data_IF_229513038746
#
_entry.id   IF_229513038746
#
_cell.length_a   1.000
_cell.length_b   1.000
_cell.length_c   1.000
_cell.angle_alpha   90.00
_cell.angle_beta   90.00
_cell.angle_gamma   90.00
#
_symmetry.space_group_name_H-M   'P 1'
#
loop_
_entity.id
_entity.type
_entity.pdbx_description
1 polymer ?
#
# COMPACT_ATOMS: atom_id res chain seq x y z
N UNK A 1 21.51 76.19 -26.96
CA UNK A 1 21.71 75.33 -25.31
C UNK A 1 23.24 74.46 -25.52
N UNK A 2 24.07 74.85 -24.96
CA UNK A 2 24.97 73.83 -25.23
C UNK A 2 24.90 72.88 -24.34
N UNK A 3 24.75 71.80 -23.95
CA UNK A 3 24.88 70.83 -22.68
C UNK A 3 26.55 70.53 -22.01
N UNK A 4 26.50 70.88 -21.12
CA UNK A 4 28.03 71.29 -20.41
C UNK A 4 28.53 69.69 -20.09
N UNK A 5 29.90 69.83 -20.45
CA UNK A 5 30.95 68.53 -19.96
C UNK A 5 30.47 68.19 -18.97
N UNK A 6 30.06 68.72 -17.71
CA UNK A 6 29.48 67.91 -16.16
C UNK A 6 28.44 67.56 -16.70
N UNK A 7 27.30 67.96 -17.49
CA UNK A 7 25.47 67.45 -17.63
C UNK A 7 25.84 65.66 -18.06
N UNK A 8 26.71 65.64 -19.15
CA UNK A 8 27.07 64.33 -20.22
C UNK A 8 27.68 63.48 -18.66
N UNK A 9 28.89 63.64 -18.16
CA UNK A 9 29.40 63.17 -17.17
C UNK A 9 28.22 62.76 -16.46
N UNK A 10 27.52 63.55 -15.79
CA UNK A 10 26.67 62.97 -14.59
C UNK A 10 25.78 61.82 -15.25
N UNK A 11 25.26 62.23 -16.42
CA UNK A 11 24.15 61.08 -17.00
C UNK A 11 24.94 60.24 -17.46
N UNK A 12 26.11 60.09 -18.03
CA UNK A 12 26.80 58.28 -18.22
C UNK A 12 26.99 57.70 -17.01
N UNK A 13 27.47 58.68 -15.45
CA UNK A 13 27.74 57.89 -14.41
C UNK A 13 26.46 57.47 -13.79
N UNK A 14 25.58 57.74 -13.68
CA UNK A 14 23.94 57.32 -13.57
C UNK A 14 23.77 56.04 -14.78
N UNK A 15 23.61 56.21 -15.70
CA UNK A 15 23.34 55.37 -16.57
C UNK A 15 24.51 54.04 -16.24
N UNK A 16 26.29 54.10 -16.14
CA UNK A 16 26.58 52.90 -15.86
C UNK A 16 26.10 52.56 -14.90
N UNK A 17 25.62 53.28 -13.41
CA UNK A 17 25.53 52.77 -12.21
C UNK A 17 23.87 51.78 -12.32
N UNK A 18 23.13 52.26 -12.73
CA UNK A 18 22.08 51.46 -13.54
C UNK A 18 22.33 49.82 -14.09
N UNK A 19 23.17 50.30 -14.90
CA UNK A 19 23.42 49.34 -16.44
C UNK A 19 24.49 48.20 -15.01
N UNK A 20 25.19 48.22 -13.85
CA UNK A 20 25.80 47.72 -13.28
C UNK A 20 24.92 47.15 -12.46
N UNK A 21 23.88 47.69 -11.33
CA UNK A 21 23.21 47.32 -10.86
C UNK A 21 21.62 46.24 -11.07
N UNK A 22 21.95 46.85 -12.42
CA UNK A 22 21.24 45.48 -12.98
C UNK A 22 21.69 44.17 -13.43
N UNK A 23 22.85 44.63 -13.93
CA UNK A 23 23.72 43.39 -14.31
C UNK A 23 24.37 42.71 -13.23
N UNK A 24 24.36 42.78 -12.26
CA UNK A 24 24.89 42.44 -11.08
C UNK A 24 23.74 42.30 -9.79
N UNK A 25 22.94 42.94 -9.59
CA UNK A 25 21.97 42.78 -8.39
C UNK A 25 20.83 41.76 -8.83
N UNK A 26 20.52 41.48 -10.70
CA UNK A 26 19.13 40.95 -10.93
C UNK A 26 19.99 39.45 -10.54
N UNK A 27 21.08 39.14 -11.48
CA UNK A 27 21.74 37.86 -10.99
C UNK A 27 22.13 37.22 -9.83
N UNK A 28 22.39 37.83 -8.66
CA UNK A 28 22.84 38.02 -7.37
C UNK A 28 21.29 37.17 -6.49
N UNK A 29 20.09 38.38 -7.23
CA UNK A 29 18.84 37.99 -6.48
C UNK A 29 18.18 37.04 -7.23
N UNK A 30 18.77 36.00 -8.13
CA UNK A 30 18.15 34.70 -8.58
C UNK A 30 18.96 33.76 -8.22
N UNK A 31 19.99 34.02 -7.88
CA UNK A 31 20.95 32.96 -7.36
C UNK A 31 20.86 32.96 -5.74
N UNK A 32 20.50 34.11 -5.29
CA UNK A 32 19.92 34.06 -3.62
C UNK A 32 18.94 33.98 -3.42
N UNK A 33 17.36 34.31 -4.45
CA UNK A 33 16.17 33.63 -4.69
C UNK A 33 16.29 32.07 -5.20
N UNK A 34 16.93 31.46 -5.62
CA UNK A 34 16.96 30.01 -5.78
C UNK A 34 16.87 29.30 -4.50
N UNK A 35 16.15 28.88 -3.83
CA UNK A 35 15.52 28.02 -3.03
C UNK A 35 16.17 26.73 -3.70
N UNK A 36 16.49 25.81 -2.76
CA UNK A 36 16.66 24.42 -3.35
C UNK A 36 16.01 23.55 -3.50
N UNK A 37 15.61 23.03 -4.49
CA UNK A 37 14.09 22.33 -4.26
C UNK A 37 14.62 21.86 -3.01
N UNK A 38 13.38 21.61 -2.20
CA UNK A 38 12.56 21.00 -1.33
C UNK A 38 13.20 19.84 -1.29
N UNK A 39 13.93 19.05 -1.09
CA UNK A 39 13.79 17.40 -1.40
C UNK A 39 12.56 16.91 -0.10
N UNK A 40 11.93 16.05 -0.98
CA UNK A 40 10.13 15.59 -0.22
C UNK A 40 11.07 15.34 0.61
N UNK A 41 9.83 15.07 1.78
CA UNK A 41 10.35 14.24 2.99
C UNK A 41 9.98 12.72 2.75
N UNK A 42 10.67 12.03 3.38
CA UNK A 42 11.18 10.36 3.40
C UNK A 42 9.76 9.78 3.11
N UNK A 43 8.44 10.11 4.13
CA UNK A 43 7.16 9.52 3.86
C UNK A 43 6.51 9.80 2.47
N UNK A 44 6.95 11.35 1.98
CA UNK A 44 6.25 11.63 0.31
C UNK A 44 7.22 10.50 -0.57
N UNK A 45 8.46 10.53 -0.55
CA UNK A 45 9.43 10.07 -1.41
C UNK A 45 8.97 8.30 -1.35
N UNK A 46 8.73 7.31 0.11
CA UNK A 46 8.47 6.15 -0.03
C UNK A 46 7.06 6.03 -0.71
N UNK A 47 6.13 6.83 -0.68
CA UNK A 47 4.67 6.98 -0.96
C UNK A 47 4.60 7.03 -2.42
N UNK A 48 5.90 7.77 -2.90
CA UNK A 48 5.70 7.84 -4.76
C UNK A 48 6.08 6.91 -4.88
N UNK A 49 7.21 6.52 -4.19
CA UNK A 49 7.62 4.81 -4.68
C UNK A 49 6.68 3.62 -5.00
N UNK A 50 5.55 3.71 -3.57
CA UNK A 50 4.96 3.03 -3.43
C UNK A 50 3.32 2.92 -4.20
N UNK A 51 2.88 4.20 -5.15
CA UNK A 51 2.21 4.44 -6.09
C UNK A 51 2.37 3.89 -7.33
N UNK A 52 4.39 3.46 -7.61
CA UNK A 52 4.33 2.74 -8.98
C UNK A 52 4.79 1.05 -8.90
N UNK A 53 5.21 1.08 -7.29
CA UNK A 53 5.59 -0.10 -6.50
C UNK A 53 4.52 -0.73 -5.87
N UNK A 54 3.37 -0.70 -5.67
CA UNK A 54 2.60 -1.30 -4.80
C UNK A 54 2.91 -2.21 -3.36
N UNK A 55 3.01 -2.49 -2.69
CA UNK A 55 3.57 -3.25 -1.17
C UNK A 55 2.66 -4.79 -1.50
N UNK A 56 3.40 -5.89 -1.54
CA UNK A 56 3.36 -6.67 -1.72
C UNK A 56 3.50 -7.36 -0.43
N UNK A 57 2.95 -7.70 0.60
CA UNK A 57 3.00 -8.35 1.86
C UNK A 57 2.37 -9.84 2.17
N UNK A 58 3.26 -10.47 2.50
CA UNK A 58 3.83 -11.85 2.72
C UNK A 58 3.06 -12.82 3.57
N UNK A 59 2.25 -12.01 4.21
CA UNK A 59 1.62 -12.71 5.67
C UNK A 59 0.66 -12.19 6.33
N UNK A 60 -0.53 -12.22 6.55
CA UNK A 60 -1.50 -11.40 7.27
C UNK A 60 -2.86 -12.43 7.75
N UNK A 61 -3.04 -12.56 8.72
CA UNK A 61 -4.06 -13.16 9.80
C UNK A 61 -5.56 -12.62 9.43
N UNK A 62 -5.96 -12.24 8.60
CA UNK A 62 -7.45 -11.21 9.13
C UNK A 62 -8.31 -12.61 8.86
N UNK A 63 -7.93 -13.76 7.81
CA UNK A 63 -9.03 -14.99 7.98
C UNK A 63 -8.84 -15.61 9.33
N UNK A 64 -8.18 -15.73 10.59
CA UNK A 64 -8.07 -15.96 11.98
C UNK A 64 -8.82 -15.08 12.68
N UNK A 65 -8.69 -13.66 12.46
CA UNK A 65 -9.18 -12.89 12.82
C UNK A 65 -10.80 -12.92 12.93
N UNK A 66 -11.16 -13.15 11.80
CA UNK A 66 -12.59 -13.02 11.62
C UNK A 66 -13.04 -14.37 12.17
N UNK A 67 -12.62 -15.70 12.08
CA UNK A 67 -12.35 -17.00 12.68
C UNK A 67 -13.26 -17.23 13.95
N UNK A 68 -11.68 -15.92 14.53
CA UNK A 68 -11.77 -16.34 16.30
C UNK A 68 -12.93 -15.23 16.60
N UNK A 69 -13.26 -14.19 15.88
CA UNK A 69 -14.19 -13.01 16.47
C UNK A 69 -15.51 -12.95 16.02
N UNK A 70 -15.79 -14.04 15.20
CA UNK A 70 -17.47 -14.15 14.14
C UNK A 70 -17.49 -14.91 14.00
N UNK A 71 -16.94 -16.79 14.36
CA UNK A 71 -17.08 -17.80 13.28
C UNK A 71 -17.29 -17.67 12.25
N UNK A 72 -16.97 -17.19 11.57
CA UNK A 72 -16.42 -17.14 10.03
C UNK A 72 -17.40 -16.50 9.45
N UNK A 73 -18.39 -16.03 9.90
CA UNK A 73 -19.57 -15.36 9.43
C UNK A 73 -18.82 -13.70 9.28
N UNK A 74 -19.73 -13.12 8.31
CA UNK A 74 -19.28 -12.11 6.68
C UNK A 74 -20.62 -11.25 6.99
N UNK A 75 -21.77 -11.45 7.39
CA UNK A 75 -22.72 -11.23 7.00
C UNK A 75 -22.97 -9.42 7.28
N UNK A 76 -22.70 -9.49 8.76
CA UNK A 76 -22.44 -7.87 9.50
C UNK A 76 -21.02 -7.33 10.14
N UNK A 77 -20.05 -8.20 8.99
CA UNK A 77 -18.62 -7.64 9.27
C UNK A 77 -18.50 -6.78 8.08
N UNK A 78 -18.18 -5.52 8.13
CA UNK A 78 -17.68 -4.47 7.51
C UNK A 78 -16.03 -4.30 7.44
N UNK A 79 -15.53 -4.78 6.52
CA UNK A 79 -13.94 -4.57 6.40
C UNK A 79 -13.46 -3.40 5.74
N UNK A 80 -14.21 -2.01 5.51
CA UNK A 80 -14.37 -0.92 5.02
C UNK A 80 -13.42 -0.32 6.44
N UNK A 81 -13.76 -0.43 7.76
CA UNK A 81 -13.33 -0.26 9.24
C UNK A 81 -13.57 -0.36 10.07
N UNK A 82 -12.52 -1.32 10.49
CA UNK A 82 -12.69 -2.52 11.22
C UNK A 82 -12.65 -1.90 12.81
N UNK A 83 -13.06 -1.43 13.48
CA UNK A 83 -13.49 -1.09 14.90
C UNK A 83 -13.24 -1.67 15.92
N UNK A 84 -12.40 -1.63 17.30
CA UNK A 84 -11.97 -2.19 18.03
C UNK A 84 -13.71 -2.96 18.89
N UNK A 85 -14.61 -2.11 18.48
CA UNK A 85 -16.00 -2.74 18.95
C UNK A 85 -16.28 -3.90 18.25
N UNK A 86 -15.94 -3.64 17.28
CA UNK A 86 -16.19 -5.06 16.50
C UNK A 86 -15.55 -6.33 16.75
N UNK A 87 -14.92 -6.48 17.75
CA UNK A 87 -13.62 -7.54 17.80
C UNK A 87 -13.65 -8.10 19.37
N UNK A 88 -14.46 -9.31 19.46
CA UNK A 88 -15.19 -9.71 20.64
C UNK A 88 -13.91 -9.48 21.72
N UNK A 89 -12.20 -9.34 21.78
CA UNK A 89 -11.21 -9.48 22.31
C UNK A 89 -10.62 -8.35 22.77
N UNK A 90 -10.94 -6.59 22.60
CA UNK A 90 -10.18 -6.02 22.60
C UNK A 90 -8.92 -5.34 21.62
N UNK A 91 -8.69 -6.52 20.59
CA UNK A 91 -7.18 -6.96 20.34
C UNK A 91 -8.07 -6.00 19.24
N UNK A 92 -7.12 -4.93 18.64
CA UNK A 92 -7.47 -4.02 17.57
C UNK A 92 -7.41 -5.17 16.11
N UNK A 93 -8.30 -4.96 15.22
CA UNK A 93 -7.63 -5.11 13.97
C UNK A 93 -6.34 -4.58 13.35
N UNK A 94 -5.26 -4.77 13.05
CA UNK A 94 -4.70 -4.02 12.11
C UNK A 94 -4.55 -4.07 10.17
N UNK A 95 -5.25 -4.29 10.38
CA UNK A 95 -6.29 -4.65 8.52
C UNK A 95 -7.92 -4.62 8.54
N UNK A 96 -7.89 -2.98 7.67
CA UNK A 96 -9.14 -2.92 6.85
C UNK A 96 -8.81 -2.54 5.97
N UNK A 97 -9.79 -2.17 4.63
CA UNK A 97 -9.71 -1.74 3.00
C UNK A 97 -9.19 -0.52 3.51
N UNK A 98 -9.31 0.54 4.19
CA UNK A 98 -9.36 1.71 4.77
C UNK A 98 -7.83 1.71 4.81
N UNK A 99 -6.99 0.99 6.04
CA UNK A 99 -5.83 0.73 6.12
C UNK A 99 -5.19 0.16 5.46
N UNK A 100 -5.12 -0.58 4.40
CA UNK A 100 -4.59 -1.72 3.33
C UNK A 100 -4.11 -0.09 1.77
N UNK A 101 -5.44 0.56 1.82
CA UNK A 101 -5.39 1.55 0.69
C UNK A 101 -4.67 2.58 0.79
N UNK A 102 -4.71 3.06 2.52
CA UNK A 102 -3.71 4.12 3.03
C UNK A 102 -1.88 3.80 3.17
N UNK A 103 -1.78 2.36 3.36
CA UNK A 103 -0.67 2.08 3.45
C UNK A 103 -0.20 1.87 1.74
N UNK A 104 -0.48 1.83 1.01
CA UNK A 104 -0.47 1.45 -0.43
C UNK A 104 -0.07 0.01 -0.41
N UNK A 105 -0.80 -0.74 -0.08
CA UNK A 105 -0.57 -2.47 -0.28
C UNK A 105 -1.35 -2.85 -1.42
N UNK A 106 -0.56 -3.63 -2.33
CA UNK A 106 -1.15 -3.83 -3.88
C UNK A 106 -1.63 -5.48 -3.85
N UNK A 107 -0.51 -6.33 -2.78
CA UNK A 107 -0.73 -7.05 -2.68
C UNK A 107 -0.99 -7.84 -1.53
N UNK A 108 -1.97 -9.30 -1.03
CA UNK A 108 -1.51 -9.87 -0.40
C UNK A 108 -1.46 -11.37 0.12
N UNK A 109 -0.40 -11.56 0.87
CA UNK A 109 -0.98 -13.06 1.05
C UNK A 109 -1.83 -13.19 2.29
N UNK A 110 -2.78 -13.95 2.14
CA UNK A 110 -3.95 -14.52 3.43
C UNK A 110 -3.23 -15.21 4.06
N UNK A 111 -2.99 -15.45 4.70
CA UNK A 111 -2.46 -16.63 6.21
C UNK A 111 -3.81 -17.26 6.06
N UNK A 112 -3.57 -18.62 5.44
CA UNK A 112 -4.92 -19.80 5.92
C UNK A 112 -4.31 -20.52 6.79
N UNK A 113 -4.37 -19.81 8.46
CA UNK A 113 -4.24 -20.48 9.16
C UNK A 113 -5.01 -21.44 10.33
N UNK A 114 -4.66 -22.43 10.70
CA UNK A 114 -5.64 -23.06 12.44
C UNK A 114 -4.42 -23.26 13.09
N UNK A 115 -5.21 -24.04 14.35
CA UNK A 115 -4.74 -24.07 15.41
C UNK A 115 -3.92 -25.63 15.32
N UNK A 116 -2.65 -25.73 15.83
CA UNK A 116 -1.85 -26.93 15.82
C UNK A 116 -2.73 -28.22 16.34
N UNK A 117 -3.63 -27.69 17.72
CA UNK A 117 -4.52 -28.82 18.27
C UNK A 117 -5.41 -29.34 17.06
N UNK A 118 -6.00 -28.87 16.51
CA UNK A 118 -6.44 -29.72 14.56
C UNK A 118 -5.86 -31.26 14.51
N UNK A 119 -4.24 -30.72 14.12
CA UNK A 119 -3.82 -32.04 13.64
C UNK A 119 -4.07 -33.66 14.06
N UNK A 120 -4.19 -34.59 13.45
CA UNK A 120 -5.14 -35.79 13.21
C UNK A 120 -6.35 -35.77 13.96
N UNK A 121 -7.02 -34.72 13.54
CA UNK A 121 -8.61 -34.48 13.82
C UNK A 121 -9.73 -34.31 12.54
N UNK A 122 -9.39 -32.89 12.19
CA UNK A 122 -10.09 -31.99 11.60
C UNK A 122 -9.26 -30.96 11.23
N UNK A 123 -7.80 -31.19 10.41
CA UNK A 123 -7.05 -29.93 9.90
C UNK A 123 -7.61 -29.66 8.73
N UNK A 124 -7.80 -30.74 7.62
CA UNK A 124 -7.85 -30.35 6.55
C UNK A 124 -9.53 -29.04 6.55
N UNK A 125 -10.58 -29.89 6.73
CA UNK A 125 -11.59 -28.94 7.72
C UNK A 125 -11.36 -27.80 7.67
N UNK A 126 -10.76 -28.02 8.51
CA UNK A 126 -10.44 -26.55 9.35
C UNK A 126 -9.74 -25.70 8.40
N UNK A 127 -8.84 -26.18 7.34
CA UNK A 127 -7.99 -24.86 6.69
C UNK A 127 -9.19 -24.76 5.52
N UNK A 128 -9.87 -25.75 5.26
CA UNK A 128 -11.03 -25.46 3.86
C UNK A 128 -12.00 -23.95 4.12
N UNK A 129 -12.28 -24.19 5.45
CA UNK A 129 -13.32 -23.27 5.98
C UNK A 129 -12.33 -21.84 5.96
N UNK A 130 -11.25 -22.03 6.09
CA UNK A 130 -10.66 -20.41 6.28
C UNK A 130 -10.42 -19.95 4.08
N UNK A 131 -9.66 -20.84 3.64
CA UNK A 131 -10.15 -20.64 2.23
C UNK A 131 -11.35 -20.47 1.63
N UNK A 132 -12.43 -20.95 2.27
CA UNK A 132 -13.78 -20.82 1.79
C UNK A 132 -14.48 -18.95 2.75
N UNK A 133 -13.70 -18.67 3.45
CA UNK A 133 -14.02 -17.53 4.39
C UNK A 133 -13.33 -16.41 3.42
N UNK A 134 -12.12 -16.61 3.03
CA UNK A 134 -11.34 -15.57 2.53
C UNK A 134 -11.51 -15.27 0.69
N UNK A 135 -12.19 -16.39 -0.03
CA UNK A 135 -12.57 -16.39 -0.78
C UNK A 135 -14.00 -15.72 -0.88
N UNK A 136 -15.03 -16.02 0.49
CA UNK A 136 -16.25 -14.74 0.49
C UNK A 136 -15.77 -13.48 0.43
N UNK A 137 -15.10 -13.28 1.30
CA UNK A 137 -14.45 -11.99 1.44
C UNK A 137 -13.87 -11.37 0.10
N UNK A 138 -12.98 -12.01 -0.63
CA UNK A 138 -12.63 -11.30 -2.17
C UNK A 138 -14.05 -10.98 -2.74
N UNK A 139 -14.92 -11.86 -2.84
CA UNK A 139 -16.10 -11.98 -3.72
C UNK A 139 -17.20 -10.80 -2.84
N UNK A 140 -17.61 -10.46 -1.53
CA UNK A 140 -17.99 -9.49 -0.95
C UNK A 140 -17.17 -8.10 -1.67
N UNK A 141 -15.77 -7.67 -1.70
CA UNK A 141 -15.53 -6.41 -1.99
C UNK A 141 -14.87 -6.94 -3.54
N UNK A 142 -14.85 -7.20 -4.11
CA UNK A 142 -14.89 -6.85 -5.76
C UNK A 142 -13.70 -6.13 -6.40
N UNK A 143 -14.13 -4.97 -5.76
CA UNK A 143 -14.03 -3.57 -6.42
C UNK A 143 -12.69 -3.00 -5.35
N UNK A 144 -12.07 -4.06 -4.56
CA UNK A 144 -11.24 -3.67 -3.73
C UNK A 144 -10.08 -4.69 -4.23
N UNK A 145 -10.85 -6.04 -3.77
CA UNK A 145 -9.85 -7.32 -4.65
C UNK A 145 -9.86 -8.12 -5.42
N UNK A 146 -8.82 -8.86 -5.49
CA UNK A 146 -8.47 -9.62 -6.94
C UNK A 146 -8.17 -10.49 -6.56
N UNK A 147 -8.63 -12.07 -6.28
CA UNK A 147 -7.43 -13.50 -6.24
C UNK A 147 -6.86 -13.35 -7.43
N UNK A 148 -5.22 -13.73 -6.95
CA UNK A 148 -4.91 -14.54 -7.99
C UNK A 148 -3.44 -15.73 -7.44
N UNK A 149 -3.62 -16.45 -8.48
CA UNK A 149 -2.65 -17.44 -8.22
C UNK A 149 -1.38 -17.54 -8.89
N UNK A 150 -1.40 -16.46 -10.08
CA UNK A 150 0.11 -16.06 -10.88
C UNK A 150 0.67 -14.79 -10.37
N UNK A 151 2.03 -14.44 -11.05
CA UNK A 151 2.53 -12.90 -10.93
C UNK A 151 1.83 -11.91 -11.72
N UNK A 152 1.24 -13.01 -12.92
CA UNK A 152 0.74 -12.03 -13.82
C UNK A 152 -0.69 -11.62 -13.31
N UNK A 153 -1.48 -12.34 -12.78
CA UNK A 153 -2.41 -11.64 -12.07
C UNK A 153 -2.02 -10.64 -11.11
N UNK A 154 -1.46 -10.96 -10.85
CA UNK A 154 -0.78 -10.09 -9.60
C UNK A 154 -0.83 -8.40 -10.10
N UNK A 155 -0.07 -8.84 -11.38
CA UNK A 155 -0.01 -7.28 -12.07
C UNK A 155 -1.35 -6.73 -12.58
N UNK A 156 -2.17 -8.00 -13.39
CA UNK A 156 -3.24 -7.63 -13.46
C UNK A 156 -4.35 -6.79 -12.55
N UNK A 157 -3.99 -7.20 -11.14
CA UNK A 157 -4.88 -6.73 -9.94
C UNK A 157 -4.40 -5.53 -9.95
N UNK A 158 -3.02 -4.90 -9.81
CA UNK A 158 -2.48 -3.70 -9.55
C UNK A 158 -2.79 -3.18 -10.85
N UNK A 159 -2.76 -3.01 -12.28
CA UNK A 159 -3.12 -2.25 -13.06
C UNK A 159 -5.05 -1.90 -12.78
N UNK A 160 -6.10 -2.99 -12.44
CA UNK A 160 -6.91 -2.80 -11.88
C UNK A 160 -7.32 -2.23 -10.88
N UNK A 161 -6.50 -1.71 -10.15
CA UNK A 161 -5.78 -0.62 -8.62
C UNK A 161 -6.95 -1.32 -8.13
N UNK A 162 -6.82 -2.52 -7.98
CA UNK A 162 -7.24 -3.81 -6.66
C UNK A 162 -6.11 -4.55 -6.19
N UNK A 163 -6.38 -4.74 -4.96
CA UNK A 163 -5.53 -5.39 -4.10
C UNK A 163 -5.42 -6.90 -4.23
N UNK A 164 -4.00 -7.53 -4.94
CA UNK A 164 -4.39 -8.86 -5.65
C UNK A 164 -4.13 -9.91 -4.19
N UNK A 165 -5.01 -10.51 -3.84
CA UNK A 165 -5.19 -11.83 -2.88
C UNK A 165 -4.81 -13.30 -2.93
N UNK A 166 -3.54 -13.53 -2.21
CA UNK A 166 -3.37 -14.59 -2.81
C UNK A 166 -3.34 -15.79 -1.25
N UNK A 167 -3.25 -16.82 -1.24
CA UNK A 167 -3.53 -17.93 -0.53
C UNK A 167 -2.49 -18.33 0.28
N UNK A 168 -1.49 -18.62 1.64
CA UNK A 168 -0.52 -18.94 1.97
C UNK A 168 -1.02 -20.02 2.78
N UNK A 169 -0.92 -21.15 2.81
CA UNK A 169 -1.16 -22.03 3.92
C UNK A 169 0.08 -22.10 4.81
N UNK A 170 -0.41 -21.50 6.00
CA UNK A 170 0.56 -21.99 7.11
C UNK A 170 0.39 -23.28 8.48
N UNK A 171 0.95 -23.89 7.79
CA UNK A 171 0.81 -25.05 8.99
C UNK A 171 1.09 -26.21 7.78
N UNK A 172 1.95 -27.78 7.71
CA UNK A 172 1.99 -28.83 6.94
C UNK A 172 0.95 -29.81 7.56
N UNK A 173 -0.06 -29.24 8.82
CA UNK A 173 -0.64 -30.09 9.14
C UNK A 173 -2.13 -30.36 8.17
N UNK A 174 -1.95 -29.50 7.64
CA UNK A 174 -3.11 -28.89 6.68
C UNK A 174 -3.36 -30.34 5.58
N UNK A 175 -2.47 -30.49 5.00
CA UNK A 175 -2.23 -31.48 4.29
C UNK A 175 -2.58 -33.03 4.75
N UNK A 176 -2.32 -32.88 6.23
CA UNK A 176 -2.43 -34.26 6.57
C UNK A 176 -1.87 -35.40 5.71
N UNK A 177 -0.36 -35.44 6.03
CA UNK A 177 0.75 -36.12 4.89
C UNK A 177 0.14 -36.77 4.08
N UNK A 178 -0.78 -36.17 3.06
CA UNK A 178 -1.10 -36.90 1.76
C UNK A 178 -1.02 -35.77 0.72
N UNK A 179 -0.40 -35.98 -0.21
CA UNK A 179 -0.18 -35.36 -1.79
C UNK A 179 -1.01 -34.81 -2.40
N UNK A 180 -2.21 -36.07 -2.37
CA UNK A 180 -3.43 -35.45 -2.84
C UNK A 180 -4.16 -34.72 -2.09
N UNK A 181 -4.11 -34.44 -1.01
CA UNK A 181 -4.47 -32.72 -0.01
C UNK A 181 -3.90 -31.69 -0.74
N UNK A 182 -2.43 -32.02 -0.65
CA UNK A 182 -1.87 -30.54 -1.19
C UNK A 182 -2.46 -30.13 -2.39
N UNK A 183 -2.57 -31.14 -3.77
CA UNK A 183 -2.74 -30.90 -5.05
C UNK A 183 -4.19 -30.47 -5.28
N UNK A 184 -4.86 -31.23 -4.35
CA UNK A 184 -6.09 -30.13 -3.70
C UNK A 184 -6.38 -28.65 -3.72
N UNK A 185 -5.64 -28.48 -2.33
CA UNK A 185 -5.09 -26.61 -1.72
C UNK A 185 -4.71 -25.83 -3.23
N UNK A 186 -3.74 -26.90 -3.96
CA UNK A 186 -2.95 -25.91 -4.86
C UNK A 186 -4.40 -25.63 -5.98
N UNK A 187 -5.39 -26.60 -6.32
CA UNK A 187 -6.01 -26.42 -7.30
C UNK A 187 -7.34 -25.19 -6.60
N UNK A 188 -7.40 -25.06 -5.23
CA UNK A 188 -8.07 -23.86 -4.95
C UNK A 188 -7.11 -22.60 -4.78
N UNK A 189 -5.93 -22.09 -5.13
CA UNK A 189 -5.64 -21.32 -5.11
C UNK A 189 -4.44 -20.72 -4.36
N UNK A 190 -4.37 -21.91 -3.71
CA UNK A 190 -2.42 -22.24 -2.74
C UNK A 190 -1.11 -21.87 -3.67
#
# INVERSE_FOLDING_TARGET
MALTRKFLITIGSLVTIVIIGLAVGIPVGIVVGRQKPTSLTVEKQASQILENNPLIDGHNDLAWLIRTNFANSIADFDLYNVTRNQIRNDTPSHTDITRLRQGQVGGQFWSIYTRCGHQGKDATTSFLEQIDLMNRIIAKYPDEFQMATTAEEVRQAFAAKRIASLFGIEGGQAIESSFSILRLFYQMGV
#
